data_IF_085936648220
#
_entry.id   IF_085936648220
#
_cell.length_a   1.000
_cell.length_b   1.000
_cell.length_c   1.000
_cell.angle_alpha   90.00
_cell.angle_beta   90.00
_cell.angle_gamma   90.00
#
_symmetry.space_group_name_H-M   'P 1'
#
loop_
_entity.id
_entity.type
_entity.pdbx_description
1 polymer ?
#
# COMPACT_ATOMS: atom_id res chain seq x y z
N UNK A 1 -29.68 15.74 15.42
CA UNK A 1 -28.47 16.03 15.32
C UNK A 1 -27.52 15.01 14.65
N UNK A 2 -25.97 15.49 13.93
CA UNK A 2 -25.53 14.30 13.61
C UNK A 2 -24.58 13.65 14.10
N UNK A 3 -24.58 12.56 14.48
CA UNK A 3 -23.39 11.67 14.83
C UNK A 3 -21.98 12.08 14.07
N UNK A 4 -20.91 12.28 15.45
CA UNK A 4 -19.01 12.45 15.04
C UNK A 4 -18.46 11.73 13.65
N UNK A 5 -18.97 10.40 13.77
CA UNK A 5 -18.64 9.53 12.54
C UNK A 5 -19.50 9.98 11.04
N UNK A 6 -20.61 9.97 11.17
CA UNK A 6 -21.21 10.65 10.11
C UNK A 6 -20.45 11.78 9.36
N UNK A 7 -20.10 12.90 10.08
CA UNK A 7 -18.92 13.67 9.64
C UNK A 7 -17.72 13.80 9.42
N UNK A 8 -17.38 12.76 9.94
CA UNK A 8 -15.92 12.15 9.73
C UNK A 8 -16.03 11.24 8.60
N UNK A 9 -16.83 10.36 8.07
CA UNK A 9 -17.24 9.95 7.07
C UNK A 9 -17.49 11.04 6.14
N UNK A 10 -18.65 11.74 6.15
CA UNK A 10 -18.67 12.82 4.89
C UNK A 10 -17.63 13.57 4.67
N UNK A 11 -16.10 13.68 5.43
CA UNK A 11 -14.71 14.55 5.21
C UNK A 11 -14.25 13.69 4.58
N UNK A 12 -13.83 12.05 4.97
CA UNK A 12 -13.67 11.21 4.23
C UNK A 12 -13.97 11.11 2.87
N UNK A 13 -15.01 11.09 2.37
CA UNK A 13 -15.88 10.84 1.20
C UNK A 13 -15.18 11.98 -0.03
N UNK A 14 -15.81 13.45 1.07
CA UNK A 14 -15.23 14.31 0.26
C UNK A 14 -13.62 14.02 -0.50
N UNK A 15 -12.87 13.90 0.45
CA UNK A 15 -11.50 14.04 0.23
C UNK A 15 -10.94 12.65 -0.62
N UNK A 16 -11.70 11.65 -0.64
CA UNK A 16 -11.84 10.32 -1.59
C UNK A 16 -11.73 10.59 -3.10
N UNK A 17 -13.40 11.49 -3.03
CA UNK A 17 -13.71 11.87 -4.33
C UNK A 17 -13.02 13.13 -5.17
N UNK A 18 -11.98 13.55 -4.50
CA UNK A 18 -11.35 14.81 -4.82
C UNK A 18 -11.89 15.99 -5.41
N UNK A 19 -12.74 16.16 -4.00
CA UNK A 19 -13.76 17.45 -4.30
C UNK A 19 -13.24 19.00 -3.66
N UNK A 20 -13.07 19.59 -4.93
CA UNK A 20 -13.00 21.03 -4.17
C UNK A 20 -14.22 22.06 -3.82
N UNK A 21 -13.95 22.82 -2.99
CA UNK A 21 -15.03 23.64 -2.40
C UNK A 21 -15.19 23.70 -0.49
N UNK A 22 -16.41 24.40 -0.32
CA UNK A 22 -16.47 24.76 0.80
C UNK A 22 -17.39 23.55 1.45
N UNK A 23 -17.24 23.10 2.77
CA UNK A 23 -18.41 22.19 3.71
C UNK A 23 -18.59 23.44 4.62
N UNK A 24 -20.14 23.78 5.05
CA UNK A 24 -20.64 24.24 5.99
C UNK A 24 -21.15 23.20 6.82
N UNK A 25 -20.89 23.92 8.54
CA UNK A 25 -21.62 22.87 9.35
C UNK A 25 -22.45 24.01 10.28
N UNK A 26 -23.11 23.55 10.39
CA UNK A 26 -23.77 24.81 11.07
C UNK A 26 -24.15 23.99 12.68
N UNK A 27 -23.51 24.56 13.70
CA UNK A 27 -23.72 24.11 14.84
C UNK A 27 -24.63 24.16 15.73
N UNK A 28 -25.44 23.74 16.81
CA UNK A 28 -26.15 23.66 18.33
C UNK A 28 -26.02 25.15 19.12
N UNK A 29 -24.70 25.66 18.91
CA UNK A 29 -24.31 27.35 19.31
C UNK A 29 -24.83 27.98 18.56
N UNK A 30 -25.38 27.92 17.19
CA UNK A 30 -25.26 28.81 16.19
C UNK A 30 -24.23 29.05 15.53
N UNK A 31 -23.23 28.90 15.49
CA UNK A 31 -22.14 29.25 15.05
C UNK A 31 -21.70 28.20 13.79
N UNK A 32 -21.34 28.86 12.80
CA UNK A 32 -20.89 27.81 11.54
C UNK A 32 -19.13 27.66 11.66
N UNK A 33 -18.88 26.35 11.55
CA UNK A 33 -17.68 25.74 11.01
C UNK A 33 -17.93 25.88 9.15
N UNK A 34 -16.60 26.36 9.15
CA UNK A 34 -16.34 26.32 7.35
C UNK A 34 -14.91 25.74 7.08
N UNK A 35 -14.70 24.24 6.40
CA UNK A 35 -13.64 23.15 5.60
C UNK A 35 -13.72 23.66 4.57
N UNK A 36 -12.56 24.09 3.70
CA UNK A 36 -12.62 24.25 2.50
C UNK A 36 -11.76 23.31 2.15
N UNK A 37 -11.89 22.54 0.75
CA UNK A 37 -11.38 21.44 0.32
C UNK A 37 -10.69 21.77 -1.26
N UNK A 38 -9.42 21.51 -1.63
CA UNK A 38 -8.93 21.28 -2.86
C UNK A 38 -8.63 20.39 -2.90
N UNK A 39 -8.92 19.82 -4.38
CA UNK A 39 -8.82 18.38 -4.83
C UNK A 39 -8.23 17.38 -3.87
N UNK A 40 -9.51 17.24 -2.95
CA UNK A 40 -9.71 15.96 -1.82
C UNK A 40 -8.69 16.63 -0.99
N UNK A 41 -7.94 17.80 -0.78
CA UNK A 41 -7.06 17.88 0.46
C UNK A 41 -7.92 18.84 1.44
N UNK A 42 -8.05 18.93 2.72
CA UNK A 42 -8.20 20.18 3.58
C UNK A 42 -7.31 21.22 3.42
N UNK A 43 -7.80 22.12 3.22
CA UNK A 43 -6.52 23.33 2.35
C UNK A 43 -6.62 24.61 3.93
N UNK A 44 -8.14 24.54 4.42
CA UNK A 44 -8.19 25.68 5.52
C UNK A 44 -9.63 25.14 6.10
N UNK A 45 -9.30 25.69 7.89
CA UNK A 45 -10.76 25.25 8.68
C UNK A 45 -10.90 26.74 9.52
N UNK A 46 -11.97 26.99 9.96
CA UNK A 46 -12.17 28.42 10.87
C UNK A 46 -13.85 27.56 11.35
N UNK A 47 -13.82 28.34 12.52
CA UNK A 47 -15.03 27.91 13.80
C UNK A 47 -14.87 29.13 14.53
N UNK A 48 -15.87 30.18 14.57
CA UNK A 48 -16.01 31.28 15.63
C UNK A 48 -14.65 32.18 15.10
N UNK A 49 -13.77 32.50 16.12
CA UNK A 49 -12.65 32.84 16.70
C UNK A 49 -11.15 31.92 16.76
N UNK A 50 -11.99 30.50 16.23
CA UNK A 50 -10.82 29.29 15.77
C UNK A 50 -10.58 28.93 14.46
N UNK A 51 -9.45 28.66 14.25
CA UNK A 51 -8.69 28.73 12.68
C UNK A 51 -7.84 27.90 12.57
N UNK A 52 -7.82 26.97 11.54
CA UNK A 52 -6.69 26.42 11.12
C UNK A 52 -6.65 25.45 11.75
N UNK A 53 -5.73 24.17 11.92
CA UNK A 53 -5.47 23.07 12.61
C UNK A 53 -6.20 22.89 14.02
N UNK A 54 -6.58 23.49 14.90
CA UNK A 54 -7.17 23.91 16.18
C UNK A 54 -8.50 23.47 15.86
N UNK A 55 -8.95 23.99 14.83
CA UNK A 55 -10.62 23.56 14.19
C UNK A 55 -10.95 21.93 14.28
N UNK A 56 -9.81 21.15 13.48
CA UNK A 56 -9.50 20.12 13.55
C UNK A 56 -9.90 19.01 15.02
N UNK A 57 -9.22 19.35 15.54
CA UNK A 57 -9.32 18.99 17.23
C UNK A 57 -10.29 19.25 18.11
N UNK A 58 -11.38 20.39 17.75
CA UNK A 58 -12.66 20.35 18.27
C UNK A 58 -13.56 19.89 17.56
N UNK A 59 -13.46 19.66 16.37
CA UNK A 59 -15.00 18.80 15.19
C UNK A 59 -15.12 18.20 16.04
N UNK A 60 -14.34 16.80 16.67
CA UNK A 60 -15.11 15.82 17.42
C UNK A 60 -16.12 15.64 18.40
N UNK A 61 -15.68 17.31 19.08
CA UNK A 61 -16.41 17.28 20.70
C UNK A 61 -17.45 18.13 20.23
N UNK A 62 -18.22 19.07 18.58
CA UNK A 62 -19.06 20.16 18.36
C UNK A 62 -20.75 18.87 18.27
N UNK A 63 -21.42 19.84 18.61
CA UNK A 63 -22.85 19.66 18.71
C UNK A 63 -23.21 20.14 16.96
N UNK A 64 -22.80 19.33 16.17
CA UNK A 64 -23.43 19.52 14.49
C UNK A 64 -24.68 18.98 14.63
N UNK A 65 -25.32 20.06 13.84
CA UNK A 65 -26.70 19.73 13.33
C UNK A 65 -27.20 19.95 12.34
N UNK A 66 -26.42 20.42 11.33
CA UNK A 66 -26.46 20.14 9.44
C UNK A 66 -24.96 20.37 8.90
N UNK A 67 -25.32 20.04 8.22
CA UNK A 67 -24.17 20.19 6.92
C UNK A 67 -24.27 20.19 5.66
N UNK A 68 -23.63 21.22 4.87
CA UNK A 68 -24.08 21.28 3.38
C UNK A 68 -22.44 21.59 2.68
N UNK A 69 -22.29 20.91 1.51
CA UNK A 69 -21.24 21.05 0.52
C UNK A 69 -21.61 21.32 -0.41
N UNK A 70 -20.71 22.75 -0.85
CA UNK A 70 -21.01 23.84 -2.39
C UNK A 70 -19.48 23.76 -2.99
N UNK A 71 -19.53 23.72 -4.26
CA UNK A 71 -18.33 22.75 -4.80
C UNK A 71 -17.68 24.11 -5.56
N UNK A 72 -18.94 25.03 -5.90
CA UNK A 72 -18.43 26.28 -6.68
C UNK A 72 -18.51 27.44 -5.71
N UNK A 73 -18.36 27.37 -4.33
CA UNK A 73 -18.46 28.29 -3.43
C UNK A 73 -17.06 28.30 -2.86
N UNK A 74 -16.00 28.43 -2.63
CA UNK A 74 -14.62 28.62 -2.02
C UNK A 74 -15.03 29.76 -1.23
N UNK A 75 -15.24 29.88 0.39
CA UNK A 75 -15.26 30.92 1.31
C UNK A 75 -13.81 31.45 1.33
N UNK A 76 -13.55 33.16 1.19
CA UNK A 76 -12.94 33.79 1.40
C UNK A 76 -12.33 33.55 2.95
N UNK A 77 -10.88 32.97 3.48
CA UNK A 77 -10.40 32.27 5.08
C UNK A 77 -9.37 33.50 5.54
N UNK A 78 -9.25 34.36 6.05
CA UNK A 78 -8.13 34.56 6.25
C UNK A 78 -6.93 33.32 6.28
N UNK A 79 -5.63 33.87 6.64
CA UNK A 79 -4.59 32.98 6.12
C UNK A 79 -3.97 32.52 7.19
N UNK A 80 -4.67 32.96 8.38
CA UNK A 80 -4.34 32.03 9.74
C UNK A 80 -5.39 30.96 10.24
N UNK A 81 -6.21 30.65 8.77
CA UNK A 81 -7.19 29.21 8.68
C UNK A 81 -6.39 28.67 7.92
N UNK A 82 -5.39 28.63 7.08
CA UNK A 82 -4.88 27.63 6.07
C UNK A 82 -4.33 26.80 6.88
N UNK A 83 -4.17 25.18 6.71
CA UNK A 83 -3.85 24.23 7.41
C UNK A 83 -2.31 24.23 6.28
N UNK A 84 -0.73 24.17 7.26
CA UNK A 84 0.14 23.60 6.33
C UNK A 84 0.17 22.56 6.06
N UNK A 85 0.70 22.08 4.63
CA UNK A 85 0.94 21.56 3.62
C UNK A 85 1.21 19.49 4.62
N UNK A 86 2.32 19.83 5.04
CA UNK A 86 3.24 18.94 6.18
C UNK A 86 1.70 18.46 7.52
N UNK A 87 0.77 18.95 7.71
CA UNK A 87 0.07 18.68 8.72
C UNK A 87 -1.06 17.78 8.92
N UNK A 88 -0.83 16.54 9.77
CA UNK A 88 -1.87 15.48 9.94
C UNK A 88 -3.02 15.38 10.17
N UNK A 89 -4.00 16.46 9.23
CA UNK A 89 -5.33 16.51 10.02
C UNK A 89 -6.28 15.49 10.63
N UNK A 90 -5.84 14.38 9.86
CA UNK A 90 -6.54 13.03 10.12
C UNK A 90 -6.42 12.82 11.54
N UNK A 91 -4.89 13.02 12.19
CA UNK A 91 -4.62 12.31 13.61
C UNK A 91 -5.06 13.68 14.34
N UNK A 92 -5.44 15.00 13.53
CA UNK A 92 -6.06 16.05 14.84
C UNK A 92 -7.86 15.55 14.90
N UNK A 93 -7.83 14.99 13.75
CA UNK A 93 -9.52 14.57 13.64
C UNK A 93 -9.95 13.52 14.97
N UNK A 94 -8.88 12.52 15.45
CA UNK A 94 -8.22 11.26 15.74
C UNK A 94 -8.77 10.32 15.26
N UNK A 95 -8.56 9.95 14.03
CA UNK A 95 -8.34 9.11 12.84
C UNK A 95 -6.93 8.70 12.68
N UNK A 96 -6.69 7.40 13.03
CA UNK A 96 -5.29 7.22 13.21
C UNK A 96 -5.62 6.41 11.44
N UNK A 97 -4.73 6.47 10.69
CA UNK A 97 -3.97 5.54 9.33
C UNK A 97 -3.84 4.31 9.62
N UNK A 98 -4.70 3.66 9.51
CA UNK A 98 -4.20 2.00 9.59
C UNK A 98 -3.24 2.06 8.48
N UNK A 99 -1.92 1.30 9.30
CA UNK A 99 -0.67 0.76 8.62
C UNK A 99 -1.19 -0.50 7.46
N UNK A 100 -2.18 0.05 6.33
CA UNK A 100 -2.40 -1.00 5.55
C UNK A 100 -0.30 -1.85 5.34
N UNK A 101 -0.31 -2.74 6.24
CA UNK A 101 0.81 -3.59 5.91
C UNK A 101 1.49 -3.59 4.47
N UNK A 102 2.13 -3.00 4.30
CA UNK A 102 2.54 -2.65 2.81
C UNK A 102 2.78 -4.46 2.18
N UNK A 103 1.84 -4.36 1.56
CA UNK A 103 2.59 -5.83 0.66
C UNK A 103 3.64 -5.44 0.10
N UNK A 104 4.35 -5.99 0.71
CA UNK A 104 5.93 -6.06 0.89
C UNK A 104 6.22 -7.04 -0.67
N UNK A 105 6.23 -6.47 -1.56
CA UNK A 105 6.69 -6.85 -2.75
C UNK A 105 7.30 -8.56 -2.69
N UNK A 106 6.77 -9.68 -2.91
CA UNK A 106 7.21 -10.54 -2.57
C UNK A 106 8.61 -10.43 -2.64
N UNK A 107 9.57 -10.61 -1.44
CA UNK A 107 10.91 -10.79 -1.06
C UNK A 107 10.87 -12.14 -1.98
N UNK A 108 11.77 -12.43 -2.89
CA UNK A 108 12.05 -13.33 -2.95
C UNK A 108 13.32 -13.65 -2.28
N UNK A 109 13.01 -15.13 -1.06
CA UNK A 109 13.49 -15.45 -0.83
C UNK A 109 14.64 -15.95 -1.13
N UNK A 110 15.89 -15.78 -1.44
CA UNK A 110 16.88 -16.41 -1.87
C UNK A 110 17.49 -17.25 -1.17
N UNK A 111 16.65 -18.65 -1.09
CA UNK A 111 16.88 -19.74 -0.28
C UNK A 111 18.25 -19.89 -0.39
N UNK A 112 18.99 -19.60 0.86
CA UNK A 112 19.91 -19.59 0.83
C UNK A 112 20.98 -21.23 1.24
N UNK A 113 21.67 -21.67 0.24
CA UNK A 113 22.19 -22.90 0.39
C UNK A 113 22.39 -23.50 1.18
N UNK A 114 21.72 -24.72 1.80
CA UNK A 114 21.95 -25.60 2.82
C UNK A 114 22.91 -26.56 2.79
N UNK A 115 24.28 -26.87 3.24
CA UNK A 115 25.10 -27.75 3.40
C UNK A 115 24.57 -28.90 4.46
N UNK A 116 24.51 -30.33 3.52
CA UNK A 116 24.70 -31.52 4.27
C UNK A 116 25.77 -32.33 4.18
N UNK A 117 26.34 -33.18 4.94
CA UNK A 117 27.31 -33.88 4.83
C UNK A 117 28.30 -33.79 3.83
N UNK A 118 28.71 -32.52 3.67
CA UNK A 118 29.45 -31.99 2.55
C UNK A 118 29.40 -31.59 1.47
N UNK A 119 27.98 -31.48 1.33
CA UNK A 119 27.32 -31.46 -0.22
C UNK A 119 26.39 -29.87 -0.33
N UNK A 120 26.13 -29.70 -1.29
CA UNK A 120 25.42 -28.44 -1.37
C UNK A 120 24.07 -28.86 -2.35
N UNK A 121 23.08 -28.46 -0.87
CA UNK A 121 21.58 -28.76 -1.51
C UNK A 121 21.20 -27.33 -2.36
N UNK A 122 20.57 -27.60 -3.30
CA UNK A 122 20.09 -26.58 -3.73
C UNK A 122 18.55 -27.16 -4.29
N UNK A 123 17.61 -27.18 -3.66
CA UNK A 123 16.17 -27.35 -3.71
C UNK A 123 15.59 -26.83 -5.12
N UNK A 124 15.37 -27.55 -5.68
CA UNK A 124 14.57 -27.15 -7.03
C UNK A 124 13.02 -27.56 -6.72
N UNK A 125 11.89 -26.87 -7.18
CA UNK A 125 10.90 -26.95 -7.04
C UNK A 125 10.66 -27.48 -8.38
N UNK A 126 9.60 -28.57 -7.92
CA UNK A 126 9.14 -29.37 -9.17
C UNK A 126 7.96 -29.20 -9.75
N UNK A 127 7.93 -28.50 -10.82
CA UNK A 127 6.75 -27.65 -11.60
C UNK A 127 6.76 -28.56 -13.07
N UNK A 128 5.86 -29.24 -13.28
CA UNK A 128 4.78 -29.62 -14.47
C UNK A 128 5.76 -30.53 -15.65
N UNK A 129 5.45 -31.25 -15.37
CA UNK A 129 4.80 -32.50 -16.14
C UNK A 129 4.02 -32.72 -17.00
N UNK A 130 4.10 -32.69 -18.43
CA UNK A 130 2.96 -32.34 -19.53
C UNK A 130 2.99 -34.09 -19.99
N UNK A 131 2.38 -33.94 -20.95
CA UNK A 131 2.93 -34.80 -22.02
C UNK A 131 1.70 -34.27 -23.31
N UNK A 132 2.37 -33.56 -24.11
CA UNK A 132 1.70 -34.28 -25.87
C UNK A 132 2.75 -34.70 -26.59
N UNK A 133 2.27 -35.52 -27.46
CA UNK A 133 3.17 -36.47 -28.50
C UNK A 133 2.91 -36.02 -29.91
N UNK A 134 4.42 -35.52 -30.59
CA UNK A 134 4.62 -36.12 -32.12
C UNK A 134 5.99 -36.03 -32.16
N UNK A 135 5.96 -37.01 -33.22
CA UNK A 135 7.33 -37.77 -33.77
C UNK A 135 7.18 -37.30 -35.23
N UNK A 136 8.76 -37.82 -36.04
CA UNK A 136 10.02 -37.47 -35.64
C UNK A 136 10.37 -36.26 -37.08
N UNK A 137 10.86 -35.61 -37.62
CA UNK A 137 12.01 -35.11 -38.28
C UNK A 137 13.49 -35.24 -38.27
N UNK A 138 14.41 -35.53 -38.74
CA UNK A 138 16.00 -35.73 -38.66
C UNK A 138 16.16 -34.57 -39.53
N UNK A 139 17.21 -33.75 -38.59
CA UNK A 139 19.05 -34.09 -39.46
C UNK A 139 19.89 -33.11 -38.59
N UNK A 140 21.06 -33.72 -37.89
CA UNK A 140 21.94 -33.11 -37.59
C UNK A 140 22.18 -31.79 -37.17
N UNK A 141 23.23 -31.30 -35.91
CA UNK A 141 24.57 -30.85 -35.45
C UNK A 141 24.51 -31.17 -34.44
N UNK A 142 26.37 -31.79 -33.96
CA UNK A 142 26.59 -32.11 -32.79
C UNK A 142 26.77 -31.05 -31.86
N UNK A 143 26.61 -31.16 -30.63
CA UNK A 143 27.46 -31.34 -29.54
C UNK A 143 26.97 -31.36 -27.91
N UNK A 144 26.86 -32.68 -27.76
CA UNK A 144 26.97 -33.28 -26.40
C UNK A 144 28.15 -33.82 -25.85
N UNK A 145 28.15 -33.54 -24.10
CA UNK A 145 29.82 -33.52 -23.95
C UNK A 145 29.84 -35.08 -23.39
N UNK A 146 31.49 -35.28 -23.13
CA UNK A 146 31.98 -36.65 -23.62
C UNK A 146 31.79 -37.41 -22.08
N UNK A 147 31.11 -38.71 -22.18
CA UNK A 147 30.80 -39.84 -21.22
C UNK A 147 32.28 -40.21 -20.66
N UNK A 148 32.11 -40.01 -19.35
CA UNK A 148 33.75 -40.41 -18.73
C UNK A 148 33.84 -41.80 -18.49
N UNK A 149 34.84 -42.39 -19.14
CA UNK A 149 35.24 -43.49 -19.17
C UNK A 149 35.55 -44.17 -17.44
N UNK A 150 35.11 -44.96 -17.05
CA UNK A 150 35.11 -45.75 -15.32
C UNK A 150 36.51 -46.43 -15.91
N UNK A 151 37.14 -45.85 -14.69
CA UNK A 151 39.12 -46.52 -14.97
C UNK A 151 38.71 -47.82 -14.13
N UNK A 152 39.19 -48.55 -14.92
CA UNK A 152 39.59 -50.47 -14.20
C UNK A 152 40.15 -50.41 -13.02
N UNK A 153 39.23 -50.72 -12.02
CA UNK A 153 40.22 -51.18 -10.81
C UNK A 153 41.09 -52.26 -10.63
N UNK A 154 41.82 -51.49 -10.19
CA UNK A 154 43.18 -52.27 -10.23
C UNK A 154 43.51 -52.85 -8.37
N UNK A 155 43.62 -54.33 -8.47
CA UNK A 155 44.01 -55.07 -7.05
C UNK A 155 45.18 -55.75 -6.68
N UNK A 156 46.32 -55.51 -6.47
CA UNK A 156 47.77 -55.99 -5.83
C UNK A 156 48.15 -56.24 -7.29
N UNK A 157 48.52 -54.66 -8.20
CA UNK A 157 49.05 -54.81 -9.57
C UNK A 157 48.59 -55.50 -10.42
N UNK A 158 47.72 -55.91 -10.48
CA UNK A 158 46.64 -55.96 -11.99
C UNK A 158 45.65 -55.74 -11.91
N UNK A 159 45.05 -55.48 -13.23
CA UNK A 159 43.95 -54.44 -13.88
C UNK A 159 42.87 -55.66 -13.38
N UNK A 160 41.57 -55.65 -13.15
CA UNK A 160 40.38 -56.39 -12.84
C UNK A 160 39.43 -55.71 -13.91
N UNK A 161 38.68 -56.48 -14.71
CA UNK A 161 37.57 -55.98 -15.63
C UNK A 161 36.28 -56.16 -14.99
N UNK A 162 35.47 -55.73 -15.00
CA UNK A 162 33.97 -56.15 -14.33
C UNK A 162 33.05 -56.09 -15.47
#
# INVERSE_FOLDING_TARGET
MLETTEILNRLLTLCNEQKSGTLFLTTADNKACHIIFEQGRIEAMAFGSVKGIAVANLLPRLLIERTSFNSTLRMPLSERANIEDQADIFAALGLRRQQTAAIEAPHIATKTPRMYRGHLIVEQDPEETRPKPVKPVIESSADTPPKKSKSKRIYRGQIIED
#
